data_IF_448029427878
#
_entry.id   IF_448029427878
#
_cell.length_a   1.000
_cell.length_b   1.000
_cell.length_c   1.000
_cell.angle_alpha   90.00
_cell.angle_beta   90.00
_cell.angle_gamma   90.00
#
_symmetry.space_group_name_H-M   'P 1'
#
loop_
_entity.id
_entity.type
_entity.pdbx_description
1 polymer ?
#
# COMPACT_ATOMS: atom_id res chain seq x y z
N UNK A 1 21.21 -49.48 60.95
CA UNK A 1 20.83 -48.08 61.59
C UNK A 1 20.41 -47.22 60.23
N UNK A 2 19.31 -46.85 59.25
CA UNK A 2 19.11 -45.81 58.74
C UNK A 2 18.05 -44.67 59.49
N UNK A 3 18.55 -43.46 59.22
CA UNK A 3 18.00 -42.27 59.95
C UNK A 3 17.15 -41.81 58.57
N UNK A 4 15.67 -41.93 59.02
CA UNK A 4 14.96 -41.50 57.90
C UNK A 4 14.37 -39.70 57.94
N UNK A 5 14.74 -39.32 57.35
CA UNK A 5 14.04 -37.82 57.03
C UNK A 5 13.29 -37.82 56.79
N UNK A 6 12.73 -36.92 57.36
CA UNK A 6 10.89 -36.72 57.69
C UNK A 6 11.06 -35.20 56.78
N UNK A 7 10.77 -35.66 55.31
CA UNK A 7 10.43 -34.57 54.32
C UNK A 7 9.37 -33.41 54.84
N UNK A 8 9.54 -32.20 55.48
CA UNK A 8 8.16 -31.71 55.54
C UNK A 8 7.74 -30.50 54.82
N UNK A 9 7.02 -31.31 53.89
CA UNK A 9 5.90 -30.11 52.89
C UNK A 9 5.55 -28.91 53.76
N UNK A 10 6.26 -27.63 54.23
CA UNK A 10 5.01 -26.71 54.46
C UNK A 10 4.28 -26.50 53.78
N UNK A 11 2.63 -26.87 53.86
CA UNK A 11 1.70 -26.25 53.28
C UNK A 11 1.90 -24.58 53.67
N UNK A 12 2.32 -24.08 52.72
CA UNK A 12 1.72 -22.19 51.83
C UNK A 12 0.55 -22.28 51.55
N UNK A 13 -0.15 -21.94 52.29
CA UNK A 13 -1.60 -21.86 51.98
C UNK A 13 -1.76 -20.26 51.99
N UNK A 14 -2.28 -20.27 50.36
CA UNK A 14 -2.49 -18.53 50.30
C UNK A 14 -3.61 -18.20 50.91
N UNK A 15 -3.82 -16.69 51.12
CA UNK A 15 -4.54 -16.13 51.95
C UNK A 15 -5.34 -15.32 50.88
N UNK A 16 -6.84 -15.27 51.33
CA UNK A 16 -7.81 -14.82 50.29
C UNK A 16 -7.58 -13.12 50.30
N UNK A 17 -6.89 -12.52 51.51
CA UNK A 17 -6.44 -11.46 50.65
C UNK A 17 -5.47 -11.33 49.68
N UNK A 18 -4.67 -12.40 49.75
CA UNK A 18 -3.25 -12.50 49.31
C UNK A 18 -3.82 -12.27 47.51
N UNK A 19 -4.95 -13.51 46.98
CA UNK A 19 -5.61 -13.36 46.14
C UNK A 19 -6.42 -11.98 45.62
N UNK A 20 -7.05 -11.46 46.57
CA UNK A 20 -7.96 -10.17 46.12
C UNK A 20 -6.18 -9.43 46.05
N UNK A 21 -5.99 -8.93 46.23
CA UNK A 21 -4.41 -8.11 45.96
C UNK A 21 -4.00 -8.64 44.38
N UNK A 22 -3.64 -9.82 44.22
CA UNK A 22 -2.90 -10.12 43.19
C UNK A 22 -3.81 -10.13 41.98
N UNK A 23 -4.98 -10.36 42.07
CA UNK A 23 -6.05 -9.93 40.91
C UNK A 23 -6.65 -8.70 40.79
N UNK A 24 -5.96 -7.85 41.98
CA UNK A 24 -6.60 -5.93 41.84
C UNK A 24 -4.99 -5.55 40.88
N UNK A 25 -3.76 -6.18 41.41
CA UNK A 25 -2.36 -5.87 40.60
C UNK A 25 -2.74 -5.87 39.33
N UNK A 26 -2.91 -7.40 38.76
CA UNK A 26 -3.42 -7.81 37.17
C UNK A 26 -4.49 -7.31 36.59
N UNK A 27 -5.28 -6.63 36.96
CA UNK A 27 -6.31 -5.63 36.32
C UNK A 27 -5.83 -4.46 36.10
N UNK A 28 -5.12 -3.92 36.96
CA UNK A 28 -4.72 -2.39 36.89
C UNK A 28 -3.53 -2.53 35.45
N UNK A 29 -2.54 -3.71 35.36
CA UNK A 29 -1.53 -4.02 34.49
C UNK A 29 -2.25 -4.23 33.44
N UNK A 30 -3.17 -5.05 33.08
CA UNK A 30 -3.64 -5.80 31.60
C UNK A 30 -4.16 -4.49 31.35
N UNK A 31 -5.12 -3.57 32.07
CA UNK A 31 -6.00 -2.69 31.29
C UNK A 31 -4.35 -1.47 30.67
N UNK A 32 -3.45 -1.25 31.46
CA UNK A 32 -2.17 -0.35 31.25
C UNK A 32 -1.83 -0.42 29.56
N UNK A 33 -1.63 -2.57 29.94
CA UNK A 33 -0.82 -3.11 28.64
C UNK A 33 -1.32 -2.54 26.95
N UNK A 34 -2.61 -3.60 27.59
CA UNK A 34 -3.55 -3.34 26.43
C UNK A 34 -3.77 -2.21 25.52
N UNK A 35 -3.71 -0.73 26.31
CA UNK A 35 -3.89 0.11 25.60
C UNK A 35 -2.62 0.65 25.23
N UNK A 36 -1.45 -0.04 25.85
CA UNK A 36 -0.32 0.87 25.29
C UNK A 36 -0.08 -0.28 23.92
N UNK A 37 -0.44 -1.53 24.12
CA UNK A 37 -0.13 -2.04 22.60
C UNK A 37 -0.79 -1.65 21.47
N UNK A 38 -2.16 -1.39 21.62
CA UNK A 38 -2.86 -0.93 20.67
C UNK A 38 -2.97 0.47 19.86
N UNK A 39 -2.61 1.26 20.45
CA UNK A 39 -2.04 2.33 20.48
C UNK A 39 -0.33 2.42 19.22
N UNK A 40 0.47 1.36 19.97
CA UNK A 40 1.87 1.02 19.10
C UNK A 40 1.19 0.36 17.61
N UNK A 41 0.62 -0.99 17.89
CA UNK A 41 0.03 -1.07 16.61
C UNK A 41 -1.02 -0.25 15.64
N UNK A 42 -1.21 0.27 15.60
CA UNK A 42 -1.90 1.48 15.44
C UNK A 42 -0.81 2.95 14.15
N UNK A 43 0.13 3.06 14.86
CA UNK A 43 0.92 3.92 14.60
C UNK A 43 2.22 3.35 13.75
N UNK A 44 2.30 1.93 14.43
CA UNK A 44 2.93 0.76 13.52
C UNK A 44 2.30 0.67 12.09
N UNK A 45 1.24 0.53 11.92
CA UNK A 45 0.35 0.18 11.16
C UNK A 45 0.13 1.36 10.17
N UNK A 46 0.51 2.24 10.23
CA UNK A 46 0.56 4.07 10.08
C UNK A 46 1.57 4.22 9.45
N UNK A 47 2.75 3.92 9.83
CA UNK A 47 4.28 3.88 9.07
C UNK A 47 4.47 2.65 8.28
N UNK A 48 3.75 1.96 8.13
CA UNK A 48 3.83 0.77 6.91
C UNK A 48 2.74 1.37 5.64
N UNK A 49 1.81 2.10 5.97
CA UNK A 49 0.85 2.51 4.68
C UNK A 49 1.56 3.91 4.46
N UNK A 50 2.41 4.72 5.00
CA UNK A 50 3.17 5.54 4.31
C UNK A 50 4.26 4.93 3.53
N UNK A 51 5.24 3.68 4.04
CA UNK A 51 6.07 3.79 3.57
C UNK A 51 5.12 2.46 1.80
N UNK A 52 4.38 2.19 2.07
CA UNK A 52 4.07 1.28 0.95
C UNK A 52 3.64 2.83 -0.12
N UNK A 53 2.91 3.79 0.17
CA UNK A 53 2.62 5.15 -0.39
C UNK A 53 4.01 5.56 -0.85
N UNK A 54 5.81 5.53 -0.48
CA UNK A 54 6.96 5.64 -0.91
C UNK A 54 7.22 4.53 -1.98
N UNK A 55 7.23 3.18 -1.87
CA UNK A 55 7.49 2.20 -1.98
C UNK A 55 6.85 2.70 -3.56
N UNK A 56 5.31 2.88 -3.73
CA UNK A 56 4.59 2.88 -5.20
C UNK A 56 4.38 4.55 -5.73
N UNK A 57 5.33 5.38 -5.02
CA UNK A 57 5.33 6.69 -5.57
C UNK A 57 6.77 6.46 -6.50
N UNK A 58 7.70 5.67 -5.63
CA UNK A 58 9.27 5.28 -6.30
C UNK A 58 9.04 4.45 -7.68
N UNK A 59 8.31 3.47 -7.40
CA UNK A 59 7.42 2.66 -8.77
C UNK A 59 7.33 3.21 -9.91
N UNK A 60 6.06 4.38 -9.44
CA UNK A 60 5.84 4.87 -10.54
C UNK A 60 6.65 5.74 -11.27
N UNK A 61 7.46 6.67 -10.95
CA UNK A 61 9.00 7.34 -10.63
C UNK A 61 9.89 6.80 -11.49
N UNK A 62 10.13 6.04 -11.31
CA UNK A 62 10.95 4.91 -12.89
C UNK A 62 10.36 4.61 -13.32
N UNK A 63 9.09 4.43 -13.61
CA UNK A 63 8.66 3.67 -14.55
C UNK A 63 8.16 4.99 -15.29
N UNK A 64 8.03 6.72 -14.82
CA UNK A 64 8.11 7.64 -15.87
C UNK A 64 9.26 8.25 -16.71
N UNK A 65 10.67 7.40 -16.12
CA UNK A 65 11.78 7.82 -16.29
C UNK A 65 12.61 6.78 -17.27
N UNK A 66 11.62 5.84 -17.40
CA UNK A 66 12.00 4.82 -17.96
C UNK A 66 11.26 4.80 -19.51
N UNK A 67 9.92 5.55 -19.40
CA UNK A 67 9.33 6.14 -20.47
C UNK A 67 9.79 7.32 -21.35
N UNK A 68 10.07 7.55 -20.98
CA UNK A 68 10.16 9.13 -21.50
C UNK A 68 11.27 9.13 -22.26
N UNK A 69 11.60 9.80 -23.19
CA UNK A 69 12.81 9.98 -24.01
C UNK A 69 12.79 8.81 -25.30
N UNK A 70 13.02 8.79 -26.48
CA UNK A 70 13.00 7.86 -27.25
C UNK A 70 11.92 7.96 -28.26
N UNK A 71 11.64 6.95 -29.08
CA UNK A 71 10.55 7.32 -30.09
C UNK A 71 9.70 5.43 -29.57
N UNK A 72 8.35 5.67 -29.87
CA UNK A 72 7.70 4.58 -30.24
C UNK A 72 6.34 4.39 -31.08
N UNK A 73 5.74 2.88 -31.78
CA UNK A 73 5.33 2.72 -32.89
C UNK A 73 3.84 2.32 -31.88
N UNK A 74 2.94 3.58 -31.54
CA UNK A 74 1.95 2.75 -30.28
C UNK A 74 0.94 2.48 -31.29
N UNK A 75 0.65 2.80 -32.32
CA UNK A 75 -1.29 2.98 -32.94
C UNK A 75 -0.54 1.22 -34.13
N UNK A 76 -0.92 0.34 -33.92
CA UNK A 76 -1.02 -1.39 -34.40
C UNK A 76 -1.71 -1.40 -35.90
N UNK A 77 -2.13 0.24 -35.99
CA UNK A 77 -3.34 0.20 -38.04
C UNK A 77 -2.00 1.19 -38.41
N UNK A 78 -1.13 1.67 -37.56
CA UNK A 78 -0.10 2.55 -38.62
C UNK A 78 0.95 2.24 -38.03
N UNK A 79 2.00 1.37 -38.89
CA UNK A 79 2.94 0.94 -38.12
C UNK A 79 4.05 2.16 -38.67
N UNK A 80 4.16 2.84 -39.72
CA UNK A 80 4.54 4.34 -39.82
C UNK A 80 4.25 5.40 -39.26
N UNK A 81 3.72 5.30 -38.00
CA UNK A 81 3.35 6.55 -37.18
C UNK A 81 4.01 6.28 -35.90
N UNK A 82 5.17 7.12 -36.07
CA UNK A 82 6.78 7.09 -34.57
C UNK A 82 6.48 8.03 -34.44
N UNK A 83 6.37 8.32 -33.12
CA UNK A 83 6.00 9.20 -31.93
C UNK A 83 6.78 9.44 -30.98
N UNK A 84 7.21 11.01 -30.48
CA UNK A 84 8.44 10.69 -29.73
C UNK A 84 7.78 10.56 -28.36
N UNK A 85 8.77 10.18 -27.59
CA UNK A 85 7.97 10.20 -25.62
C UNK A 85 8.22 11.07 -25.34
N UNK A 86 7.51 11.98 -25.67
CA UNK A 86 7.54 13.20 -24.23
C UNK A 86 6.98 13.60 -23.28
N UNK A 87 7.32 13.76 -22.29
CA UNK A 87 6.60 14.51 -21.37
C UNK A 87 4.85 13.96 -20.92
N UNK A 88 4.14 14.93 -22.39
CA UNK A 88 2.76 15.13 -22.65
C UNK A 88 2.23 13.60 -22.88
N UNK A 89 3.23 13.07 -23.94
CA UNK A 89 2.95 11.50 -24.33
C UNK A 89 2.88 10.61 -23.02
N UNK A 90 4.15 10.63 -22.31
CA UNK A 90 3.47 9.73 -21.51
C UNK A 90 2.77 10.10 -20.41
N UNK A 91 2.67 11.18 -20.30
CA UNK A 91 1.65 11.49 -19.37
C UNK A 91 -0.45 10.86 -20.28
N UNK A 92 -0.28 11.31 -21.40
CA UNK A 92 -1.43 10.57 -21.87
C UNK A 92 -1.27 8.90 -21.89
N UNK A 93 -0.36 8.30 -22.09
CA UNK A 93 -0.41 6.82 -21.40
C UNK A 93 -0.61 6.49 -20.14
N UNK A 94 -0.25 7.32 -19.39
CA UNK A 94 -0.30 7.08 -17.71
C UNK A 94 -1.79 7.05 -17.67
N UNK A 95 -2.69 7.94 -18.37
CA UNK A 95 -4.27 8.32 -17.86
C UNK A 95 -5.04 7.82 -18.72
N UNK A 96 -4.76 7.33 -20.24
CA UNK A 96 -5.26 6.50 -21.08
C UNK A 96 -5.16 5.36 -21.18
N UNK A 97 -6.23 4.30 -21.48
CA UNK A 97 -6.17 2.66 -21.56
C UNK A 97 -5.58 2.55 -23.13
N UNK A 98 -6.41 2.97 -24.00
CA UNK A 98 -6.22 3.08 -25.40
C UNK A 98 -6.56 4.47 -26.43
N UNK A 99 -5.59 4.21 -27.62
CA UNK A 99 -5.21 5.27 -28.52
C UNK A 99 -4.45 6.61 -27.45
N UNK A 100 -4.07 6.47 -26.67
CA UNK A 100 -3.23 7.39 -25.44
C UNK A 100 -2.04 8.13 -26.92
N UNK A 101 -2.07 7.75 -28.17
CA UNK A 101 -1.49 8.49 -29.32
C UNK A 101 -1.92 9.14 -29.62
N UNK A 102 -3.54 9.55 -29.30
CA UNK A 102 -4.41 10.59 -30.37
C UNK A 102 -4.69 11.97 -29.65
N UNK A 103 -5.28 12.88 -30.00
CA UNK A 103 -5.60 14.21 -29.32
C UNK A 103 -6.54 13.69 -28.51
N UNK A 104 -7.40 13.28 -28.93
CA UNK A 104 -8.32 12.72 -28.26
C UNK A 104 -8.65 11.01 -27.74
N UNK A 105 -8.25 10.35 -26.81
CA UNK A 105 -7.68 9.76 -26.31
C UNK A 105 -9.16 8.88 -25.72
N UNK A 106 -9.45 7.44 -25.62
CA UNK A 106 -10.61 6.62 -26.22
C UNK A 106 -11.10 6.95 -24.47
N UNK A 107 -10.63 6.25 -23.43
CA UNK A 107 -10.86 5.43 -22.54
C UNK A 107 -9.72 6.23 -20.81
N UNK A 108 -10.03 6.61 -19.94
CA UNK A 108 -9.38 6.89 -18.72
C UNK A 108 -9.03 5.39 -18.04
N UNK A 109 -7.90 5.37 -17.31
CA UNK A 109 -6.98 4.57 -16.60
C UNK A 109 -7.31 4.19 -14.99
N UNK A 110 -7.46 3.58 -14.33
CA UNK A 110 -8.01 3.35 -12.89
C UNK A 110 -6.73 2.67 -12.45
N UNK A 111 -6.88 3.04 -11.09
CA UNK A 111 -5.98 2.40 -10.11
C UNK A 111 -5.94 0.40 -9.77
N UNK A 112 -6.29 0.03 -11.02
CA UNK A 112 -6.45 -1.68 -11.00
C UNK A 112 -7.56 -1.50 -12.02
N UNK A 113 -6.80 -3.08 -12.72
CA UNK A 113 -7.68 -3.88 -13.51
C UNK A 113 -8.36 -5.56 -13.23
N UNK A 114 -9.39 -5.50 -14.02
CA UNK A 114 -10.11 -6.91 -13.94
C UNK A 114 -10.76 -6.94 -15.12
N UNK A 115 -10.29 -8.56 -15.58
CA UNK A 115 -10.80 -8.53 -16.93
C UNK A 115 -9.97 -7.97 -18.37
N UNK A 116 -8.74 -7.84 -18.00
CA UNK A 116 -7.81 -7.69 -19.23
C UNK A 116 -7.38 -5.99 -19.92
N UNK A 117 -7.91 -5.35 -19.34
CA UNK A 117 -7.43 -3.61 -19.43
C UNK A 117 -6.10 -3.63 -18.72
N UNK A 118 -5.42 -2.69 -18.89
CA UNK A 118 -4.22 -2.51 -18.25
C UNK A 118 -4.59 -1.41 -17.37
N UNK A 119 -3.85 -1.44 -15.90
CA UNK A 119 -4.54 -0.37 -14.81
C UNK A 119 -3.07 0.55 -14.74
N UNK A 120 -3.48 1.52 -13.77
CA UNK A 120 -2.13 1.93 -13.55
C UNK A 120 -1.14 1.70 -12.72
N UNK A 121 -2.11 0.76 -11.92
CA UNK A 121 -0.73 -0.51 -10.91
C UNK A 121 0.13 -1.58 -12.18
N UNK A 122 -1.02 -1.73 -12.87
CA UNK A 122 -0.23 -2.80 -13.87
C UNK A 122 0.57 -1.95 -14.86
N UNK A 123 0.81 -0.60 -14.85
CA UNK A 123 1.99 -0.14 -16.00
C UNK A 123 3.31 -0.15 -14.60
N UNK A 124 3.11 0.01 -13.91
CA UNK A 124 5.13 -0.01 -13.01
C UNK A 124 4.52 -1.41 -12.02
N UNK A 125 3.94 -2.91 -12.93
CA UNK A 125 4.72 -4.30 -12.34
C UNK A 125 6.09 -4.45 -12.16
N UNK A 126 7.11 -3.97 -13.37
CA UNK A 126 8.40 -4.30 -13.35
C UNK A 126 9.09 -3.86 -12.70
N UNK A 127 8.68 -2.27 -11.73
CA UNK A 127 9.00 -1.34 -11.13
C UNK A 127 8.88 -1.93 -9.34
N UNK A 128 7.94 -2.90 -9.70
CA UNK A 128 7.68 -3.53 -8.03
C UNK A 128 8.12 -5.15 -7.94
N UNK A 129 8.35 -5.03 -6.57
CA UNK A 129 9.16 -6.75 -6.53
C UNK A 129 7.04 -7.71 -6.83
N UNK A 130 7.55 -9.15 -7.53
CA UNK A 130 6.23 -9.52 -7.57
C UNK A 130 5.01 -9.76 -6.12
N UNK A 131 6.03 -9.85 -5.20
CA UNK A 131 5.02 -10.18 -3.68
C UNK A 131 4.53 -9.18 -3.61
N UNK A 132 5.17 -8.08 -3.48
CA UNK A 132 4.08 -6.56 -3.70
C UNK A 132 3.32 -6.23 -4.43
N UNK A 133 3.62 -6.42 -5.93
CA UNK A 133 2.15 -6.10 -6.78
C UNK A 133 0.84 -7.62 -6.61
N UNK A 134 1.35 -8.61 -6.45
CA UNK A 134 0.46 -9.44 -5.73
C UNK A 134 -0.08 -9.25 -5.21
N UNK A 135 0.37 -9.12 -3.53
CA UNK A 135 -0.51 -8.26 -2.05
C UNK A 135 -1.38 -7.17 -2.45
N UNK A 136 -0.41 -6.18 -3.76
CA UNK A 136 -1.47 -5.52 -3.84
C UNK A 136 -3.01 -5.55 -4.63
N UNK A 137 -2.77 -6.97 -5.76
CA UNK A 137 -3.51 -7.28 -6.68
C UNK A 137 -4.66 -8.13 -6.09
N UNK A 138 -4.12 -8.90 -4.79
CA UNK A 138 -5.41 -9.45 -3.76
C UNK A 138 -6.04 -8.98 -3.17
N UNK A 139 -5.29 -8.06 -2.05
CA UNK A 139 -5.33 -6.86 -1.36
C UNK A 139 -6.62 -6.17 -2.01
N UNK A 140 -6.73 -5.71 -2.93
CA UNK A 140 -7.55 -4.59 -3.53
C UNK A 140 -8.80 -5.26 -4.33
N UNK A 141 -8.79 -6.41 -4.78
CA UNK A 141 -9.64 -7.32 -5.53
C UNK A 141 -11.18 -6.95 -5.16
N UNK A 142 -11.28 -6.74 -3.94
CA UNK A 142 -12.97 -6.66 -3.69
C UNK A 142 -13.26 -5.39 -3.66
N UNK A 143 -12.65 -4.15 -4.08
CA UNK A 143 -12.72 -3.08 -4.03
C UNK A 143 -13.00 -2.02 -5.54
N UNK A 144 -12.95 -0.96 -5.76
CA UNK A 144 -13.80 0.00 -6.91
C UNK A 144 -12.37 -0.18 -7.60
N UNK A 145 -12.02 -0.45 -8.65
CA UNK A 145 -10.66 0.14 -9.53
C UNK A 145 -10.32 1.08 -9.26
N UNK A 146 -10.42 1.92 -8.51
CA UNK A 146 -9.43 3.69 -8.21
C UNK A 146 -8.94 3.07 -6.87
N UNK A 147 -8.99 2.27 -5.83
CA UNK A 147 -8.48 2.37 -4.65
C UNK A 147 -7.52 0.88 -4.78
N UNK A 148 -6.47 0.80 -3.99
CA UNK A 148 -5.23 -0.16 -4.02
C UNK A 148 -5.16 -0.06 -2.10
N UNK A 149 -5.32 -1.04 -2.01
CA UNK A 149 -5.10 -1.68 0.11
C UNK A 149 -4.25 -2.45 -0.08
N UNK A 150 -4.03 -2.45 1.04
CA UNK A 150 -2.82 -3.39 1.54
C UNK A 150 -3.60 -4.43 3.21
N UNK A 151 -3.22 -5.44 3.70
CA UNK A 151 -3.54 -5.31 4.84
C UNK A 151 -3.64 -4.35 6.17
N UNK A 152 -2.33 -3.60 6.05
CA UNK A 152 -1.93 -2.66 6.97
C UNK A 152 -3.13 -1.56 6.46
N UNK A 153 -3.57 -1.18 5.37
CA UNK A 153 -4.54 -0.43 4.95
C UNK A 153 -5.45 -0.39 5.15
N UNK A 154 -6.20 -1.61 5.31
CA UNK A 154 -7.22 -2.38 5.49
C UNK A 154 -7.81 -1.93 7.30
N UNK A 155 -7.25 -2.28 7.87
CA UNK A 155 -6.93 -2.41 9.03
C UNK A 155 -6.98 -0.67 9.49
N UNK A 156 -6.27 0.63 8.88
CA UNK A 156 -6.40 1.59 9.49
C UNK A 156 -7.56 2.44 8.47
N UNK A 157 -8.11 1.87 7.85
CA UNK A 157 -9.49 2.29 7.16
C UNK A 157 -8.64 2.95 5.73
N UNK A 158 -7.34 3.07 5.91
CA UNK A 158 -6.94 4.21 4.86
C UNK A 158 -6.75 3.31 3.57
N UNK A 159 -6.49 4.10 2.23
CA UNK A 159 -6.22 3.79 0.76
C UNK A 159 -5.31 4.30 -0.28
N UNK A 160 -4.77 3.75 -0.91
CA UNK A 160 -3.77 4.55 -1.70
C UNK A 160 -4.77 4.46 -3.43
N UNK A 161 -4.42 5.57 -3.89
CA UNK A 161 -4.71 6.15 -5.15
C UNK A 161 -3.55 6.59 -6.18
N UNK A 162 -3.61 5.78 -7.35
CA UNK A 162 -2.51 6.85 -8.34
C UNK A 162 -3.48 7.47 -8.78
N UNK A 163 -3.79 8.46 -8.72
CA UNK A 163 -4.23 9.90 -9.58
C UNK A 163 -3.94 10.11 -10.65
N UNK A 164 -5.13 10.70 -11.51
CA UNK A 164 -4.48 11.03 -12.76
C UNK A 164 -3.91 11.94 -13.21
N UNK A 165 -2.43 12.29 -13.69
CA UNK A 165 -1.14 12.75 -13.77
C UNK A 165 -1.79 13.94 -14.71
N UNK A 166 -2.01 15.21 -13.42
CA UNK A 166 -2.39 16.36 -14.31
C UNK A 166 -1.43 17.16 -15.30
N UNK A 167 -2.07 17.72 -16.07
CA UNK A 167 -1.34 18.77 -17.05
C UNK A 167 -1.15 20.01 -16.49
N UNK A 168 0.12 20.43 -17.02
CA UNK A 168 1.22 21.44 -16.76
C UNK A 168 -0.24 22.45 -16.54
N UNK A 169 0.24 23.65 -15.58
CA UNK A 169 -0.78 24.92 -15.92
C UNK A 169 0.53 25.98 -15.59
N UNK A 170 0.20 27.38 -15.74
CA UNK A 170 1.33 28.44 -15.29
C UNK A 170 1.30 28.77 -14.01
N UNK A 171 1.10 27.67 -13.27
CA UNK A 171 1.48 27.64 -11.61
C UNK A 171 2.33 26.88 -11.21
N UNK A 172 2.47 25.42 -12.05
CA UNK A 172 2.69 24.02 -12.54
C UNK A 172 3.51 23.54 -13.23
N UNK A 173 4.22 24.12 -13.93
CA UNK A 173 5.07 23.69 -15.22
C UNK A 173 5.79 22.05 -15.40
N UNK A 174 5.73 21.49 -13.85
CA UNK A 174 6.78 20.14 -13.76
C UNK A 174 5.83 19.44 -13.00
N UNK A 175 4.41 18.77 -13.53
CA UNK A 175 3.49 18.27 -13.06
C UNK A 175 4.42 16.78 -13.28
N UNK A 176 4.17 15.47 -12.28
CA UNK A 176 4.39 14.10 -12.13
C UNK A 176 3.17 13.44 -11.39
N UNK A 177 3.14 12.37 -11.64
CA UNK A 177 1.88 11.50 -10.99
C UNK A 177 2.14 11.57 -9.73
N UNK A 178 1.33 11.54 -9.27
CA UNK A 178 1.33 11.23 -7.45
C UNK A 178 0.57 10.05 -6.93
N UNK A 179 0.99 9.66 -6.10
CA UNK A 179 0.02 8.28 -5.20
C UNK A 179 -0.17 9.55 -3.90
N UNK A 180 -1.51 9.31 -3.78
CA UNK A 180 -2.08 9.94 -2.75
C UNK A 180 -2.97 8.88 -1.62
N UNK A 181 -2.17 9.00 -0.70
CA UNK A 181 -2.56 8.26 0.87
C UNK A 181 -4.02 8.53 1.54
N UNK A 182 -5.43 8.20 1.19
CA UNK A 182 -6.52 9.20 2.08
C UNK A 182 -7.16 8.08 3.15
N UNK A 183 -7.63 8.69 3.85
CA UNK A 183 -8.70 8.18 5.22
C UNK A 183 -9.53 7.28 5.20
#
# INVERSE_FOLDING_TARGET
MRISEKINNKDVGFSLVELLLVLGIISIMAAIVINSFSNAAQDSRNVVTRQQQATLQSAVNNWVAGQIGGYERPDPNNPNLVIERTVSYVRNKYNYGANYWTDAPGLPRNSRTLGGVVGRLDLIRDYLDEDTYEHFMNSSSQFNSNKILSGAMQKTGQYLTLSAWANPNANNKNTYPKVELFP
#
